data_IF_269571771786
#
_entry.id   IF_269571771786
#
_cell.length_a   1.000
_cell.length_b   1.000
_cell.length_c   1.000
_cell.angle_alpha   90.00
_cell.angle_beta   90.00
_cell.angle_gamma   90.00
#
_symmetry.space_group_name_H-M   'P 1'
#
loop_
_entity.id
_entity.type
_entity.pdbx_description
1 polymer ?
#
# COMPACT_ATOMS: atom_id res chain seq x y z
N UNK A 1 11.33 3.25 17.00
CA UNK A 1 10.28 2.77 16.58
C UNK A 1 10.09 3.13 14.86
N UNK A 2 11.08 2.24 14.19
CA UNK A 2 11.31 3.06 12.71
C UNK A 2 9.79 2.17 12.03
N UNK A 3 9.12 3.34 10.93
CA UNK A 3 8.43 2.71 10.12
C UNK A 3 8.07 3.68 8.82
N UNK A 4 7.94 2.81 7.62
CA UNK A 4 7.89 3.05 6.50
C UNK A 4 6.05 3.22 5.76
N UNK A 5 6.56 4.36 5.56
CA UNK A 5 4.39 4.93 4.85
C UNK A 5 4.91 4.99 3.21
N UNK A 6 3.53 4.20 2.57
CA UNK A 6 3.62 4.13 1.14
C UNK A 6 2.14 4.80 0.86
N UNK A 7 2.61 5.72 0.17
CA UNK A 7 1.39 6.64 -0.23
C UNK A 7 1.02 6.11 -1.37
N UNK A 8 -0.39 5.35 -1.85
CA UNK A 8 -1.32 4.89 -3.23
C UNK A 8 -2.50 5.97 -3.41
N UNK A 9 -1.88 7.12 -4.05
CA UNK A 9 -3.33 8.17 -4.37
C UNK A 9 -4.30 7.60 -5.02
N UNK A 10 -4.71 6.56 -5.57
CA UNK A 10 -5.66 5.83 -6.37
C UNK A 10 -7.16 5.87 -5.70
N UNK A 11 -8.36 6.08 -5.85
CA UNK A 11 -9.61 6.12 -5.82
C UNK A 11 -10.55 5.72 -6.51
N UNK A 12 -11.55 4.77 -6.92
CA UNK A 12 -12.47 4.47 -7.25
C UNK A 12 -13.98 5.61 -7.34
N UNK A 13 -13.99 6.13 -6.00
CA UNK A 13 -14.62 6.91 -5.81
C UNK A 13 -14.23 8.34 -5.14
N UNK A 14 -14.84 9.35 -5.57
CA UNK A 14 -13.96 11.01 -4.81
C UNK A 14 -14.96 11.02 -3.91
N UNK A 15 -14.77 10.82 -2.37
CA UNK A 15 -15.68 11.28 -1.32
C UNK A 15 -15.23 12.91 -1.42
N UNK A 16 -16.53 13.61 -1.47
CA UNK A 16 -16.54 15.04 -1.27
C UNK A 16 -16.43 15.32 0.12
N UNK A 17 -16.37 14.55 0.91
CA UNK A 17 -15.35 15.19 2.43
C UNK A 17 -13.88 14.36 2.89
N UNK A 18 -13.37 14.02 1.77
CA UNK A 18 -12.44 13.22 2.26
C UNK A 18 -10.91 14.59 1.38
N UNK A 19 -10.47 14.93 2.38
CA UNK A 19 -9.35 16.06 2.22
C UNK A 19 -7.79 15.36 1.58
N UNK A 20 -7.60 13.75 1.79
CA UNK A 20 -6.48 13.12 0.64
C UNK A 20 -6.04 13.83 0.09
N UNK A 21 -4.87 13.96 -0.44
CA UNK A 21 -4.46 13.66 -1.79
C UNK A 21 -5.00 12.42 -2.44
N UNK A 22 -5.59 12.37 -3.25
CA UNK A 22 -6.01 11.47 -4.12
C UNK A 22 -6.41 11.97 -5.19
N UNK A 23 -6.08 10.35 -6.71
CA UNK A 23 -6.75 10.81 -7.85
C UNK A 23 -7.90 9.64 -8.46
N UNK A 24 -8.75 10.06 -8.91
CA UNK A 24 -9.68 9.18 -9.60
C UNK A 24 -8.93 8.54 -10.33
N UNK A 25 -9.20 6.53 -9.88
CA UNK A 25 -8.48 5.81 -10.73
C UNK A 25 -8.54 5.67 -12.48
N UNK A 26 -9.90 5.94 -13.03
CA UNK A 26 -10.02 5.99 -14.16
C UNK A 26 -9.19 6.70 -15.27
N UNK A 27 -8.21 6.32 -16.01
CA UNK A 27 -7.32 7.10 -16.75
C UNK A 27 -6.10 7.22 -16.84
N UNK A 28 -5.80 6.71 -15.08
CA UNK A 28 -4.38 7.05 -14.18
C UNK A 28 -3.43 5.64 -14.92
N UNK A 29 -2.10 6.09 -14.90
CA UNK A 29 -1.30 5.06 -15.52
C UNK A 29 -0.86 4.04 -13.85
N UNK A 30 -1.61 3.39 -13.44
CA UNK A 30 -1.33 2.70 -12.17
C UNK A 30 -0.25 2.16 -12.08
N UNK A 31 0.09 1.10 -13.41
CA UNK A 31 1.22 0.21 -13.54
C UNK A 31 2.74 0.98 -13.32
N UNK A 32 2.43 1.85 -14.01
CA UNK A 32 3.88 2.80 -13.89
C UNK A 32 3.95 3.74 -12.39
N UNK A 33 3.11 3.77 -11.50
CA UNK A 33 3.25 4.56 -10.83
C UNK A 33 3.71 3.23 -10.34
N UNK A 34 3.41 2.27 -10.05
CA UNK A 34 3.73 1.29 -9.14
C UNK A 34 5.27 0.59 -9.69
N UNK A 35 5.58 0.96 -10.31
CA UNK A 35 6.75 1.05 -11.05
C UNK A 35 7.89 1.62 -10.81
N UNK A 36 7.49 3.27 -10.37
CA UNK A 36 7.95 4.39 -10.31
C UNK A 36 8.15 4.42 -8.89
N UNK A 37 7.24 3.86 -7.93
CA UNK A 37 7.16 4.01 -6.65
C UNK A 37 8.52 2.89 -6.15
N UNK A 38 8.79 1.71 -6.63
CA UNK A 38 9.53 0.66 -6.35
C UNK A 38 10.94 1.38 -6.62
N UNK A 39 11.19 1.59 -7.79
CA UNK A 39 11.98 2.54 -8.09
C UNK A 39 12.56 3.33 -6.95
N UNK A 40 11.45 4.38 -6.49
CA UNK A 40 12.00 5.43 -5.56
C UNK A 40 12.54 4.81 -4.31
N UNK A 41 12.04 3.60 -3.95
CA UNK A 41 12.07 2.69 -2.59
C UNK A 41 13.32 2.47 -3.07
N UNK A 42 13.87 1.85 -3.71
CA UNK A 42 15.30 1.24 -4.41
C UNK A 42 16.21 2.85 -3.95
N UNK A 43 16.17 3.71 -4.69
CA UNK A 43 17.06 4.74 -4.61
C UNK A 43 16.59 5.45 -3.46
N UNK A 44 15.93 4.86 -2.15
CA UNK A 44 15.96 5.70 -1.00
C UNK A 44 17.09 4.38 -0.28
N UNK A 45 16.91 3.54 -0.41
CA UNK A 45 17.33 2.30 0.15
C UNK A 45 19.19 2.14 -0.18
N UNK A 46 19.21 2.36 -1.57
CA UNK A 46 20.89 2.62 -1.69
C UNK A 46 21.86 3.75 -1.45
N UNK A 47 20.93 4.60 -1.10
CA UNK A 47 21.82 6.33 -0.86
C UNK A 47 21.94 5.98 0.97
N UNK A 48 21.44 5.09 1.32
CA UNK A 48 21.23 5.27 3.03
C UNK A 48 21.07 3.69 3.54
N UNK A 49 21.61 3.64 4.15
CA UNK A 49 21.41 2.19 5.58
C UNK A 49 20.32 2.67 5.91
N UNK A 50 19.21 1.85 5.71
CA UNK A 50 17.93 1.70 6.86
C UNK A 50 18.21 0.88 7.99
N UNK A 51 17.54 1.29 9.17
CA UNK A 51 17.18 0.97 10.40
C UNK A 51 16.17 -0.25 10.31
N UNK A 52 16.34 -1.31 11.07
CA UNK A 52 15.47 -2.24 10.87
C UNK A 52 14.09 -1.60 10.92
N UNK A 53 13.02 -1.99 10.06
CA UNK A 53 11.91 -1.62 9.90
C UNK A 53 10.17 -2.54 10.79
N UNK A 54 10.00 -1.74 11.48
CA UNK A 54 9.21 -2.14 12.90
C UNK A 54 7.63 -2.21 12.07
N UNK A 55 7.24 -1.41 11.65
CA UNK A 55 6.22 -1.02 11.19
C UNK A 55 5.88 -0.35 9.34
N UNK A 56 5.28 -0.98 8.35
CA UNK A 56 4.89 -0.77 7.31
C UNK A 56 3.38 -0.09 7.24
N UNK A 57 2.95 0.55 6.79
CA UNK A 57 1.42 1.42 6.56
C UNK A 57 1.59 1.64 5.06
N UNK A 58 0.61 1.20 4.40
CA UNK A 58 0.06 1.36 2.86
C UNK A 58 -1.10 2.26 3.20
N UNK A 59 -1.13 3.47 2.57
CA UNK A 59 -2.12 4.10 2.55
C UNK A 59 -2.38 5.11 1.42
N UNK A 60 -3.45 6.39 1.85
CA UNK A 60 -3.56 7.46 1.02
C UNK A 60 -4.70 8.24 0.45
N UNK A 61 -5.14 7.16 -0.85
CA UNK A 61 -6.29 7.28 -1.75
C UNK A 61 -6.85 5.93 -1.14
N UNK A 62 -7.07 4.38 -1.78
CA UNK A 62 -7.54 3.81 -0.96
C UNK A 62 -6.30 2.20 -2.02
N UNK A 63 -5.51 2.16 -1.35
CA UNK A 63 -4.57 1.22 -1.57
C UNK A 63 -5.18 -0.34 -2.00
N UNK A 64 -6.17 -0.42 -1.64
CA UNK A 64 -7.04 -1.55 -2.06
C UNK A 64 -7.79 -1.53 -3.66
N UNK A 65 -7.86 -0.45 -4.14
CA UNK A 65 -8.53 -0.19 -5.71
C UNK A 65 -7.27 -1.08 -6.09
N UNK A 66 -6.29 -1.23 -5.63
CA UNK A 66 -4.98 -2.12 -6.97
C UNK A 66 -5.32 -3.46 -7.16
N UNK A 67 -5.11 -3.63 -8.58
CA UNK A 67 -5.49 -5.18 -8.83
C UNK A 67 -4.55 -5.69 -8.01
N UNK A 68 -4.65 -7.39 -8.08
CA UNK A 68 -4.50 -8.38 -7.22
C UNK A 68 -2.56 -8.40 -8.01
N UNK A 69 -2.38 -8.28 -9.36
CA UNK A 69 -1.02 -7.97 -9.52
C UNK A 69 -0.20 -7.12 -9.31
N UNK A 70 -0.97 -5.95 -9.01
CA UNK A 70 -0.07 -4.62 -8.15
C UNK A 70 0.00 -4.74 -6.81
N UNK A 71 -0.76 -5.39 -6.24
CA UNK A 71 -0.82 -5.46 -5.07
C UNK A 71 0.36 -6.80 -4.84
N UNK A 72 0.41 -7.69 -5.19
CA UNK A 72 1.46 -8.92 -5.12
C UNK A 72 2.58 -8.31 -5.84
N UNK A 73 3.07 -7.16 -6.77
CA UNK A 73 4.07 -6.32 -7.21
C UNK A 73 4.73 -5.85 -5.78
N UNK A 74 3.45 -4.75 -5.82
CA UNK A 74 4.06 -4.01 -4.15
C UNK A 74 4.69 -4.47 -3.59
N UNK A 75 3.77 -5.78 -2.53
CA UNK A 75 4.05 -6.40 -1.36
C UNK A 75 5.55 -7.02 -1.55
N UNK A 76 5.68 -7.82 -2.58
CA UNK A 76 6.78 -8.25 -2.68
C UNK A 76 7.87 -7.48 -3.19
N UNK A 77 8.29 -6.37 -3.62
CA UNK A 77 9.15 -5.23 -3.53
C UNK A 77 8.85 -4.80 -2.04
N UNK A 78 7.97 -4.43 -1.36
CA UNK A 78 8.49 -3.74 -0.08
C UNK A 78 9.27 -5.29 0.80
N UNK A 79 8.88 -6.08 0.56
CA UNK A 79 9.55 -7.49 1.71
C UNK A 79 10.76 -7.25 1.37
N UNK A 80 10.94 -7.33 -0.37
CA UNK A 80 12.15 -7.28 -1.05
C UNK A 80 13.37 -6.34 -0.42
N UNK A 81 12.93 -4.68 -0.34
CA UNK A 81 13.63 -3.73 -0.60
C UNK A 81 14.20 -3.14 1.19
N UNK A 82 12.95 -3.26 2.11
CA UNK A 82 13.10 -2.51 3.27
C UNK A 82 13.54 -3.60 4.24
N UNK A 83 14.72 -3.68 5.45
CA UNK A 83 14.66 -4.28 6.06
C UNK A 83 13.77 -4.83 7.66
N UNK A 84 12.86 -5.49 7.08
CA UNK A 84 11.07 -5.52 7.91
C UNK A 84 11.84 -6.65 9.22
N UNK A 85 11.69 -6.40 10.12
CA UNK A 85 11.49 -7.22 11.08
C UNK A 85 10.99 -8.31 11.13
N UNK A 86 11.14 -9.84 11.72
CA UNK A 86 10.10 -10.68 12.26
C UNK A 86 9.23 -10.00 13.61
N UNK A 87 7.86 -10.46 12.76
CA UNK A 87 6.54 -9.89 13.68
C UNK A 87 6.25 -8.57 13.70
N UNK A 88 6.61 -7.68 12.60
CA UNK A 88 6.50 -6.32 12.08
C UNK A 88 4.87 -5.98 12.16
N UNK A 89 4.58 -5.19 11.86
CA UNK A 89 3.37 -4.71 11.63
C UNK A 89 3.14 -3.88 10.26
N UNK A 90 2.42 -5.08 9.35
CA UNK A 90 2.20 -4.77 7.85
C UNK A 90 1.04 -4.56 7.62
N UNK A 91 0.37 -3.19 7.56
CA UNK A 91 -0.93 -2.99 7.52
C UNK A 91 -1.49 -2.07 6.10
N UNK A 92 -2.28 -2.21 5.82
CA UNK A 92 -3.14 -1.87 4.77
C UNK A 92 -4.13 -0.78 4.90
N UNK A 93 -5.07 0.15 4.43
CA UNK A 93 -5.74 0.85 4.11
C UNK A 93 -6.55 0.25 3.11
N UNK A 94 -7.74 -0.31 3.46
CA UNK A 94 -8.79 -1.09 2.93
C UNK A 94 -10.15 -0.08 2.81
N UNK A 95 -11.03 -0.14 1.72
CA UNK A 95 -12.02 -0.04 1.49
C UNK A 95 -12.79 -1.02 1.34
N UNK A 96 -13.82 -1.20 2.61
CA UNK A 96 -14.94 -2.77 2.30
C UNK A 96 -15.78 -3.06 1.09
N UNK A 97 -15.99 -1.84 0.02
CA UNK A 97 -16.30 -1.79 -0.98
C UNK A 97 -15.74 -2.66 -2.15
N UNK A 98 -14.03 -2.28 -1.96
CA UNK A 98 -13.82 -2.76 -3.02
C UNK A 98 -12.91 -4.18 -2.84
N UNK A 99 -12.31 -4.64 -1.83
CA UNK A 99 -12.16 -5.43 -1.47
C UNK A 99 -12.67 -6.84 -1.33
N UNK A 100 -11.79 -8.09 -2.07
CA UNK A 100 -12.13 -9.29 -3.07
C UNK A 100 -11.30 -10.25 -1.45
N UNK A 101 -11.92 -11.24 -1.30
CA UNK A 101 -11.37 -12.38 -1.37
C UNK A 101 -10.19 -13.20 -1.56
N UNK A 102 -9.93 -12.55 -3.36
CA UNK A 102 -8.29 -12.47 -3.92
C UNK A 102 -7.36 -11.85 -3.42
N UNK A 103 -7.84 -10.24 -3.07
CA UNK A 103 -6.86 -9.56 -2.68
C UNK A 103 -6.74 -9.58 -1.60
N UNK A 104 -7.45 -9.82 -0.53
CA UNK A 104 -7.05 -10.47 1.16
C UNK A 104 -6.13 -11.51 1.13
N UNK A 105 -6.37 -12.82 0.08
CA UNK A 105 -5.51 -13.60 -0.21
C UNK A 105 -4.07 -13.45 -0.72
N UNK A 106 -3.70 -12.30 -1.61
CA UNK A 106 -2.63 -11.39 -1.85
C UNK A 106 -1.42 -10.90 -0.40
N UNK A 107 -3.00 -10.14 -0.27
CA UNK A 107 -2.18 -9.71 1.11
C UNK A 107 -1.95 -10.31 2.25
N UNK A 108 -2.52 -11.38 2.35
CA UNK A 108 -1.91 -12.45 3.69
C UNK A 108 -0.73 -13.31 3.29
N UNK A 109 -0.90 -13.55 2.13
CA UNK A 109 0.70 -14.36 1.50
C UNK A 109 1.82 -13.28 1.69
N UNK A 110 2.01 -11.99 1.31
CA UNK A 110 2.84 -11.54 1.10
C UNK A 110 3.05 -10.73 2.72
N UNK A 111 2.23 -11.20 4.25
CA UNK A 111 2.71 -11.15 5.39
C UNK A 111 1.86 -9.66 5.67
N UNK A 112 0.91 -9.41 5.19
CA UNK A 112 -0.14 -8.35 6.01
C UNK A 112 -0.95 -9.21 6.95
N UNK A 113 -0.79 -8.37 7.97
CA UNK A 113 -1.25 -8.48 9.31
C UNK A 113 -2.63 -7.67 10.21
N UNK A 114 -2.79 -6.25 9.60
CA UNK A 114 -3.36 -5.61 9.76
C UNK A 114 -4.43 -4.72 8.80
N UNK A 115 -5.60 -4.37 8.62
CA UNK A 115 -6.02 -3.57 8.16
C UNK A 115 -7.37 -2.89 8.54
N UNK A 116 -6.94 -1.20 7.93
CA UNK A 116 -7.10 -0.50 8.64
C UNK A 116 -8.86 0.02 7.47
N UNK A 117 -10.16 -0.24 7.94
CA UNK A 117 -10.96 -0.39 7.15
C UNK A 117 -11.57 1.42 7.40
N UNK A 118 -11.95 1.83 6.06
CA UNK A 118 -12.81 3.59 6.26
C UNK A 118 -14.46 3.14 6.11
N UNK A 119 -14.59 3.15 7.61
CA UNK A 119 -16.23 3.18 7.36
C UNK A 119 -16.86 4.79 7.92
N UNK A 120 -17.42 4.94 6.25
CA UNK A 120 -18.49 6.39 6.20
C UNK A 120 -20.20 6.23 6.86
N UNK A 121 -20.52 5.50 7.10
CA UNK A 121 -21.77 4.93 7.57
C UNK A 121 -22.29 3.63 7.94
N UNK A 122 -22.97 3.06 8.45
CA UNK A 122 -23.37 1.57 8.11
C UNK A 122 -24.80 1.08 8.14
#
# INVERSE_FOLDING_TARGET
>A
MTAVYIHIPFCEHICYYCDFNKVFLEGQPVDEYVDLLIKEMEMVTDKQSMDPVETVFVGGGTPTTLTEAQLAKLCSAILRIFPIVEGAEFSFEANPGDLSLSKLQVMKDHGVNRLSMGGSEF
#
